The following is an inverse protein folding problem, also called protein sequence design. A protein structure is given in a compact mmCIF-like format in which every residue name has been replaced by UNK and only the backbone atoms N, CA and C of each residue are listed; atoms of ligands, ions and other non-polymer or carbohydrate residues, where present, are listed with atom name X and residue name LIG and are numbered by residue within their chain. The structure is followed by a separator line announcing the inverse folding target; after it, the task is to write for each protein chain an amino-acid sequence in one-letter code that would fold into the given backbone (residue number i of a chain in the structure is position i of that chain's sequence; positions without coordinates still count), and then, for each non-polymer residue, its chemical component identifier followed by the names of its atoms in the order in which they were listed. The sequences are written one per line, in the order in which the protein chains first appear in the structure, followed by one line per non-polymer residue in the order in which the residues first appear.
data_IF_750971465225
#
_entry.id   IF_750971465225
#
_cell.length_a   1.000
_cell.length_b   1.000
_cell.length_c   1.000
_cell.angle_alpha   90.00
_cell.angle_beta   90.00
_cell.angle_gamma   90.00
#
_symmetry.space_group_name_H-M   'P 1'
#
loop_
_entity.id
_entity.type
_entity.pdbx_description
1 polymer ?
#
# COMPACT_ATOMS: atom_id res chain seq x y z
N UNK A 1 17.88 -5.63 22.79
CA UNK A 1 18.62 -5.83 21.93
C UNK A 1 18.87 -4.02 21.20
N UNK A 2 20.32 -3.92 21.10
CA UNK A 2 20.76 -2.81 20.62
C UNK A 2 21.60 -3.01 19.31
N UNK A 3 21.31 -2.24 18.82
CA UNK A 3 22.36 -2.65 16.77
C UNK A 3 23.41 -2.05 17.16
N UNK A 4 23.12 -0.65 17.98
CA UNK A 4 24.31 -0.06 18.12
C UNK A 4 24.75 0.36 19.59
N UNK A 5 26.11 -0.04 19.75
CA UNK A 5 26.67 -0.05 21.00
C UNK A 5 26.67 1.26 22.05
N UNK A 6 26.50 2.26 21.26
CA UNK A 6 26.74 3.96 21.69
C UNK A 6 25.27 4.75 21.23
N UNK A 7 24.60 5.58 21.41
CA UNK A 7 23.73 6.29 21.60
C UNK A 7 24.31 7.21 19.67
N UNK A 8 23.40 6.87 18.48
CA UNK A 8 24.42 7.74 17.44
C UNK A 8 24.05 9.07 17.57
N UNK A 9 24.84 9.87 16.86
CA UNK A 9 24.40 11.58 16.63
C UNK A 9 24.25 11.86 15.23
N UNK A 10 23.80 11.29 14.65
CA UNK A 10 23.21 11.70 13.13
C UNK A 10 22.21 13.31 13.33
N UNK A 11 22.46 14.16 12.84
CA UNK A 11 21.99 14.92 12.13
C UNK A 11 20.41 14.95 10.98
N UNK A 12 19.29 14.21 11.73
CA UNK A 12 18.07 14.58 10.93
C UNK A 12 17.49 15.59 11.20
N UNK A 13 17.17 16.75 12.26
CA UNK A 13 16.83 17.62 11.66
C UNK A 13 17.63 18.71 10.28
N UNK A 14 18.80 18.24 10.49
CA UNK A 14 19.71 19.35 9.66
C UNK A 14 19.37 19.16 8.05
N UNK A 15 18.89 17.71 8.04
CA UNK A 15 18.60 17.30 6.34
C UNK A 15 16.96 17.32 6.08
N UNK A 16 15.93 18.41 7.26
CA UNK A 16 14.55 17.84 6.95
C UNK A 16 13.74 18.32 6.21
N UNK A 17 14.57 19.38 5.19
CA UNK A 17 14.32 20.10 3.93
C UNK A 17 14.36 19.19 3.22
N UNK A 18 15.45 18.58 2.66
CA UNK A 18 15.40 17.56 1.63
C UNK A 18 14.66 16.26 1.86
N UNK A 19 14.29 16.04 3.07
CA UNK A 19 13.39 14.50 3.32
C UNK A 19 11.91 15.24 2.78
N UNK A 20 11.49 16.41 3.33
CA UNK A 20 10.37 16.90 2.89
C UNK A 20 10.19 17.19 1.34
N UNK A 21 11.30 17.65 0.63
CA UNK A 21 11.19 18.07 -0.52
C UNK A 21 10.71 16.57 -1.23
N UNK A 22 11.81 15.59 -1.22
CA UNK A 22 11.76 13.94 -1.25
C UNK A 22 10.44 14.01 -0.78
N UNK A 23 9.58 14.00 -0.21
CA UNK A 23 8.51 13.35 0.21
C UNK A 23 7.53 14.13 -0.91
N UNK A 24 7.50 15.36 -0.85
CA UNK A 24 6.63 16.23 -1.94
C UNK A 24 6.91 15.53 -3.21
N UNK A 25 8.10 15.37 -3.89
CA UNK A 25 8.27 14.58 -4.98
C UNK A 25 7.79 13.12 -5.65
N UNK A 26 7.82 12.42 -4.44
CA UNK A 26 7.21 11.14 -4.46
C UNK A 26 5.87 11.00 -4.65
N UNK A 27 5.10 12.17 -3.89
CA UNK A 27 3.93 12.13 -3.63
C UNK A 27 2.94 12.83 -4.91
N UNK A 28 3.84 13.70 -5.47
CA UNK A 28 3.30 14.51 -6.75
C UNK A 28 3.57 13.72 -7.99
N UNK A 29 4.93 12.27 -8.16
CA UNK A 29 4.97 11.65 -8.92
C UNK A 29 4.01 10.21 -9.25
N UNK A 30 3.21 10.01 -7.42
CA UNK A 30 2.56 8.62 -7.56
C UNK A 30 1.44 9.61 -8.32
N UNK A 31 0.38 10.96 -7.47
CA UNK A 31 -0.59 11.47 -8.06
C UNK A 31 -0.77 11.85 -9.30
N UNK A 32 0.54 12.41 -10.25
CA UNK A 32 0.66 12.20 -11.43
C UNK A 32 0.43 10.67 -12.33
N UNK A 33 0.74 9.70 -12.08
CA UNK A 33 0.70 8.72 -12.40
C UNK A 33 -0.88 7.91 -12.22
N UNK A 34 -1.21 8.52 -11.30
CA UNK A 34 -2.67 7.96 -11.06
C UNK A 34 -3.75 8.44 -11.87
N UNK A 35 -3.34 10.30 -11.96
CA UNK A 35 -3.68 11.19 -12.82
C UNK A 35 -3.66 10.63 -14.73
N UNK A 36 -2.78 10.27 -14.96
CA UNK A 36 -2.20 9.54 -16.30
C UNK A 36 -3.17 8.64 -16.61
N UNK A 37 -3.05 7.78 -15.58
CA UNK A 37 -3.59 6.15 -15.66
C UNK A 37 -5.22 6.32 -15.63
N UNK A 38 -5.89 7.79 -15.73
CA UNK A 38 -7.15 7.50 -15.39
C UNK A 38 -8.15 7.36 -14.18
N UNK A 39 -6.82 6.90 -12.87
CA UNK A 39 -7.11 6.42 -11.52
C UNK A 39 -6.96 5.06 -11.63
N UNK A 40 -6.98 5.02 -10.40
CA UNK A 40 -6.51 3.87 -9.59
C UNK A 40 -7.27 2.27 -10.28
N UNK A 41 -6.35 1.39 -10.84
CA UNK A 41 -6.81 0.08 -11.14
C UNK A 41 -7.42 -0.42 -10.39
N UNK A 42 -9.03 -0.33 -10.11
CA UNK A 42 -9.63 -1.36 -9.11
C UNK A 42 -10.13 -2.91 -9.89
N UNK A 43 -8.94 -3.93 -8.68
CA UNK A 43 -9.84 -5.36 -8.94
C UNK A 43 -11.35 -5.55 -8.88
N UNK A 44 -11.48 -7.01 -9.17
CA UNK A 44 -12.90 -7.40 -9.58
C UNK A 44 -13.34 -7.47 -8.20
N UNK A 45 -12.79 -6.90 -7.08
CA UNK A 45 -13.39 -6.54 -5.83
C UNK A 45 -14.29 -5.21 -5.44
N UNK A 46 -13.74 -4.06 -6.51
CA UNK A 46 -14.74 -3.21 -6.38
C UNK A 46 -15.37 -2.84 -7.70
N UNK A 47 -14.64 -3.27 -8.95
CA UNK A 47 -15.05 -3.22 -10.55
C UNK A 47 -16.07 -3.90 -10.67
N UNK A 48 -16.56 -5.11 -10.34
CA UNK A 48 -17.47 -6.06 -10.30
C UNK A 48 -16.10 -6.82 -11.62
N UNK A 49 -17.15 -7.49 -11.74
CA UNK A 49 -17.05 -8.48 -13.16
C UNK A 49 -16.88 -10.13 -13.09
N UNK A 50 -16.24 -10.98 -14.57
CA UNK A 50 -15.94 -12.10 -14.18
C UNK A 50 -14.54 -11.98 -14.26
N UNK A 51 -13.66 -12.86 -13.70
CA UNK A 51 -12.29 -12.97 -13.40
C UNK A 51 -12.12 -14.77 -14.08
N UNK A 52 -11.34 -14.67 -14.97
CA UNK A 52 -11.03 -16.46 -15.17
C UNK A 52 -9.98 -16.36 -15.18
N UNK A 53 -8.73 -17.25 -14.74
CA UNK A 53 -7.42 -17.74 -14.82
C UNK A 53 -7.20 -18.81 -15.06
N UNK A 54 -6.41 -18.95 -16.57
CA UNK A 54 -6.13 -20.11 -17.43
C UNK A 54 -4.64 -20.46 -16.95
N UNK A 55 -4.50 -21.07 -16.72
CA UNK A 55 -2.83 -22.23 -16.99
C UNK A 55 -2.94 -22.49 -17.85
N UNK A 56 -1.88 -22.76 -18.62
CA UNK A 56 -1.11 -23.38 -20.16
C UNK A 56 -0.01 -23.88 -20.11
N UNK A 57 0.39 -24.75 -20.83
CA UNK A 57 1.32 -26.00 -20.67
C UNK A 57 2.36 -24.86 -21.47
N UNK A 58 2.32 -24.29 -22.56
CA UNK A 58 2.67 -23.01 -23.40
C UNK A 58 2.70 -22.08 -23.06
N UNK A 59 3.62 -20.76 -22.72
CA UNK A 59 2.97 -19.90 -23.27
C UNK A 59 2.05 -19.28 -24.41
N UNK A 60 1.13 -18.82 -24.38
CA UNK A 60 -0.06 -18.34 -25.16
C UNK A 60 0.57 -17.08 -25.58
N UNK A 61 0.24 -17.04 -27.37
CA UNK A 61 -0.05 -15.87 -27.64
C UNK A 61 -1.20 -15.16 -27.51
N UNK A 62 -1.44 -14.14 -26.48
CA UNK A 62 -2.39 -13.04 -26.16
C UNK A 62 -3.45 -12.69 -27.71
N UNK A 63 -2.89 -12.39 -28.44
CA UNK A 63 -3.49 -12.08 -29.99
C UNK A 63 -4.47 -13.33 -30.03
N UNK A 64 -3.93 -14.50 -30.05
CA UNK A 64 -4.77 -15.79 -30.49
C UNK A 64 -5.85 -16.02 -29.02
N UNK A 65 -5.39 -15.83 -27.93
CA UNK A 65 -6.55 -15.65 -27.08
C UNK A 65 -7.45 -14.62 -27.32
N UNK A 66 -7.10 -13.44 -27.68
CA UNK A 66 -8.16 -12.24 -28.11
C UNK A 66 -8.61 -12.60 -29.27
N UNK A 67 -8.39 -12.75 -30.03
CA UNK A 67 -9.40 -13.23 -31.03
C UNK A 67 -10.43 -14.75 -30.93
N UNK A 68 -9.77 -15.55 -30.32
CA UNK A 68 -10.73 -16.57 -29.62
C UNK A 68 -11.81 -15.61 -28.76
N UNK A 69 -11.47 -15.07 -28.16
CA UNK A 69 -12.61 -14.11 -27.63
C UNK A 69 -13.63 -13.51 -28.03
N UNK A 70 -12.93 -12.76 -29.05
CA UNK A 70 -13.53 -11.87 -30.11
C UNK A 70 -14.96 -12.72 -30.51
N UNK A 71 -14.90 -14.24 -31.01
CA UNK A 71 -16.25 -14.71 -32.00
C UNK A 71 -17.04 -15.18 -30.75
N UNK A 72 -17.02 -15.04 -29.60
CA UNK A 72 -17.81 -14.75 -28.23
C UNK A 72 -18.36 -13.61 -27.75
N UNK A 73 -17.97 -12.83 -28.27
CA UNK A 73 -18.59 -11.37 -28.34
C UNK A 73 -17.81 -10.91 -26.89
N UNK A 74 -16.46 -11.68 -26.47
CA UNK A 74 -15.61 -11.10 -25.18
C UNK A 74 -14.57 -10.27 -26.25
N UNK A 75 -14.17 -9.45 -26.91
CA UNK A 75 -13.17 -9.33 -27.58
C UNK A 75 -12.32 -8.12 -26.56
N UNK A 76 -13.30 -7.30 -26.06
CA UNK A 76 -12.90 -6.20 -25.31
C UNK A 76 -12.85 -6.42 -23.87
N UNK A 77 -12.59 -8.13 -23.18
CA UNK A 77 -12.00 -8.85 -22.10
C UNK A 77 -10.66 -8.14 -22.02
N UNK A 78 -9.98 -7.91 -20.62
CA UNK A 78 -8.46 -7.26 -19.99
C UNK A 78 -7.76 -8.99 -20.15
N UNK A 79 -6.82 -8.71 -21.10
CA UNK A 79 -6.32 -9.78 -20.78
C UNK A 79 -4.68 -9.62 -19.92
N UNK A 80 -4.68 -10.20 -19.04
CA UNK A 80 -3.02 -9.68 -18.42
C UNK A 80 -2.59 -11.50 -18.01
N UNK A 81 -0.86 -11.50 -17.91
CA UNK A 81 -0.47 -12.44 -17.55
C UNK A 81 -0.59 -12.18 -15.67
N UNK A 82 0.00 -13.60 -15.77
CA UNK A 82 -0.45 -13.68 -13.90
C UNK A 82 1.03 -14.39 -13.27
N UNK A 83 2.01 -13.74 -12.95
CA UNK A 83 3.12 -14.43 -12.48
C UNK A 83 3.99 -15.17 -13.46
N UNK A 84 3.33 -16.08 -14.12
CA UNK A 84 4.51 -16.62 -15.45
C UNK A 84 3.59 -16.25 -16.72
N UNK A 85 4.04 -16.17 -17.69
CA UNK A 85 3.42 -16.20 -18.98
C UNK A 85 2.94 -17.22 -19.45
N UNK A 86 2.46 -17.93 -18.87
CA UNK A 86 1.93 -19.57 -19.13
C UNK A 86 0.37 -19.39 -17.89
N UNK A 87 0.66 -18.66 -16.66
CA UNK A 87 -0.29 -18.12 -16.23
C UNK A 87 -1.43 -16.65 -16.72
N UNK A 88 -2.67 -16.99 -17.04
CA UNK A 88 -3.21 -15.75 -18.07
C UNK A 88 -4.65 -15.44 -16.99
N UNK A 89 -4.73 -14.01 -16.95
CA UNK A 89 -6.11 -13.62 -16.21
C UNK A 89 -6.82 -13.20 -16.98
N UNK A 90 -8.10 -13.35 -17.78
CA UNK A 90 -9.29 -12.86 -18.33
C UNK A 90 -9.87 -12.25 -17.19
N UNK A 91 -10.87 -10.82 -17.76
CA UNK A 91 -11.50 -10.43 -17.22
C UNK A 91 -12.57 -9.53 -17.82
N UNK A 92 -14.18 -9.88 -18.05
CA UNK A 92 -14.91 -9.80 -18.30
C UNK A 92 -15.60 -8.88 -17.25
N UNK A 93 -15.91 -7.32 -18.01
CA UNK A 93 -16.99 -6.71 -17.38
C UNK A 93 -18.39 -6.94 -16.97
N UNK A 94 -18.76 -7.28 -18.13
CA UNK A 94 -20.21 -7.80 -18.16
C UNK A 94 -20.31 -9.09 -18.60
N UNK A 95 -21.35 -10.04 -18.03
CA UNK A 95 -21.94 -10.89 -18.03
C UNK A 95 -23.01 -11.01 -17.23
N UNK A 96 -24.34 -11.30 -17.72
CA UNK A 96 -25.47 -11.39 -17.52
C UNK A 96 -25.98 -12.59 -17.51
N UNK A 97 -25.08 -13.71 -17.24
CA UNK A 97 -24.99 -14.50 -17.83
C UNK A 97 -24.63 -15.85 -16.28
N UNK A 98 -24.62 -16.95 -15.98
CA UNK A 98 -24.46 -17.33 -14.77
C UNK A 98 -22.72 -17.75 -15.06
N UNK A 99 -22.11 -17.83 -13.63
CA UNK A 99 -20.92 -18.14 -13.26
C UNK A 99 -20.46 -19.16 -14.20
N UNK A 100 -21.07 -20.42 -14.45
CA UNK A 100 -20.95 -21.88 -14.60
C UNK A 100 -20.45 -21.40 -16.19
N UNK A 101 -21.61 -20.75 -17.20
CA UNK A 101 -21.43 -20.71 -18.55
C UNK A 101 -20.50 -19.60 -18.87
N UNK A 102 -19.89 -18.61 -18.17
CA UNK A 102 -18.83 -17.84 -18.78
C UNK A 102 -17.35 -18.72 -19.22
N UNK A 103 -16.98 -19.29 -18.02
CA UNK A 103 -16.25 -20.25 -17.82
C UNK A 103 -15.93 -21.25 -18.72
N UNK A 104 -17.28 -22.12 -19.26
CA UNK A 104 -17.47 -22.99 -19.70
C UNK A 104 -17.15 -22.63 -21.47
N UNK A 105 -17.82 -21.21 -21.09
CA UNK A 105 -18.35 -20.70 -22.90
C UNK A 105 -16.75 -20.06 -23.23
N UNK A 106 -15.52 -19.70 -22.31
CA UNK A 106 -14.44 -19.33 -22.68
C UNK A 106 -13.38 -20.15 -22.80
N UNK A 107 -13.43 -21.24 -22.57
CA UNK A 107 -13.27 -22.77 -22.20
C UNK A 107 -13.17 -23.49 -23.91
N UNK A 108 -15.03 -23.20 -24.03
CA UNK A 108 -15.21 -24.06 -25.28
C UNK A 108 -14.78 -22.99 -26.58
N UNK A 109 -14.67 -21.59 -26.07
CA UNK A 109 -14.22 -20.82 -27.49
C UNK A 109 -12.41 -20.77 -28.00
N UNK A 110 -11.77 -21.00 -26.68
CA UNK A 110 -10.32 -21.31 -26.81
C UNK A 110 -10.01 -23.15 -27.63
N UNK A 111 -10.97 -24.12 -27.20
CA UNK A 111 -10.91 -25.29 -27.68
C UNK A 111 -10.91 -25.49 -29.14
N UNK A 112 -11.16 -24.00 -29.95
CA UNK A 112 -11.12 -24.04 -30.87
C UNK A 112 -9.63 -23.61 -31.69
N UNK A 113 -8.92 -22.69 -30.86
CA UNK A 113 -7.63 -22.67 -31.32
C UNK A 113 -6.20 -23.45 -30.65
N UNK A 114 -6.92 -23.94 -29.60
CA UNK A 114 -5.69 -24.62 -28.49
C UNK A 114 -6.33 -26.17 -28.19
N UNK A 115 -4.91 -26.93 -27.92
CA UNK A 115 -5.84 -28.38 -27.44
C UNK A 115 -6.15 -28.28 -26.14
N UNK A 116 -7.47 -29.09 -25.74
CA UNK A 116 -8.05 -29.10 -24.08
C UNK A 116 -6.76 -29.34 -23.74
N UNK A 117 -5.78 -30.24 -24.03
CA UNK A 117 -4.64 -30.87 -22.83
C UNK A 117 -4.05 -29.34 -22.36
N UNK A 118 -3.82 -28.65 -23.25
CA UNK A 118 -2.78 -27.28 -23.25
C UNK A 118 -3.22 -26.36 -21.95
N UNK A 119 -4.60 -26.44 -22.17
CA UNK A 119 -5.70 -25.48 -21.01
C UNK A 119 -6.02 -26.14 -19.82
N UNK A 120 -5.83 -25.85 -18.72
CA UNK A 120 -6.11 -26.03 -17.63
C UNK A 120 -7.04 -24.49 -16.65
N UNK A 121 -8.22 -24.47 -16.54
CA UNK A 121 -8.81 -23.60 -15.45
C UNK A 121 -8.57 -23.36 -14.23
N UNK A 122 -7.82 -22.96 -13.61
CA UNK A 122 -7.61 -22.44 -12.30
C UNK A 122 -8.44 -22.39 -11.09
N UNK A 123 -8.96 -21.05 -12.08
CA UNK A 123 -10.31 -20.49 -11.21
C UNK A 123 -11.18 -19.50 -12.01
N UNK A 124 -12.34 -19.30 -11.75
CA UNK A 124 -13.45 -18.42 -11.90
C UNK A 124 -14.02 -17.78 -10.92
N UNK A 125 -13.80 -16.72 -10.64
CA UNK A 125 -14.35 -15.67 -9.66
C UNK A 125 -15.49 -14.72 -10.32
N UNK A 126 -16.48 -14.26 -9.27
CA UNK A 126 -17.13 -13.23 -10.49
C UNK A 126 -17.93 -12.77 -9.36
N UNK A 127 -17.60 -10.92 -9.11
CA UNK A 127 -18.28 -10.54 -8.24
C UNK A 127 -19.34 -9.50 -8.91
N UNK A 128 -20.47 -9.78 -8.87
CA UNK A 128 -21.92 -8.71 -8.65
C UNK A 128 -21.67 -7.14 -8.92
N UNK A 129 -21.95 -6.22 -9.92
CA UNK A 129 -21.63 -5.07 -9.24
C UNK A 129 -22.49 -4.25 -8.31
N UNK A 130 -23.10 -3.90 -7.90
CA UNK A 130 -23.88 -4.14 -6.86
C UNK A 130 -23.03 -4.28 -5.39
N UNK A 131 -22.40 -5.76 -5.30
CA UNK A 131 -21.62 -5.97 -4.24
C UNK A 131 -20.60 -5.35 -4.33
N UNK A 132 -19.51 -5.09 -5.80
CA UNK A 132 -18.75 -4.84 -5.36
C UNK A 132 -18.38 -3.35 -5.22
N UNK A 133 -19.75 -2.39 -5.68
CA UNK A 133 -19.67 -1.19 -4.70
C UNK A 133 -20.03 -1.14 -3.33
N UNK A 134 -20.97 -1.95 -3.18
CA UNK A 134 -20.76 -2.03 -1.11
C UNK A 134 -19.30 -2.54 -0.96
N UNK A 135 -18.72 -3.50 -1.62
CA UNK A 135 -17.21 -4.12 -0.91
C UNK A 135 -16.49 -2.93 -1.02
N UNK A 136 -16.85 -1.71 -1.86
CA UNK A 136 -15.73 -0.47 -2.01
C UNK A 136 -15.97 0.57 -0.79
N UNK A 137 -17.67 0.70 -0.50
CA UNK A 137 -17.94 1.65 0.45
C UNK A 137 -17.28 1.23 1.61
N UNK A 138 -17.65 -0.12 1.99
CA UNK A 138 -17.21 -0.36 3.28
C UNK A 138 -15.71 -0.62 3.70
N UNK A 139 -14.80 -0.91 2.33
CA UNK A 139 -13.14 -0.52 2.05
C UNK A 139 -12.47 1.00 2.59
N UNK A 140 -13.51 1.76 2.09
CA UNK A 140 -13.39 3.85 2.44
C UNK A 140 -13.72 3.48 3.57
N UNK A 141 -15.07 3.00 4.07
CA UNK A 141 -15.22 2.96 5.82
C UNK A 141 -14.55 2.29 6.60
N UNK A 142 -14.25 1.36 6.62
CA UNK A 142 -13.06 0.58 7.51
C UNK A 142 -12.00 1.34 7.21
N UNK A 143 -10.88 2.01 6.37
CA UNK A 143 -10.19 3.13 6.65
C UNK A 143 -10.66 4.20 7.00
N UNK A 144 -11.46 4.74 7.03
CA UNK A 144 -12.17 5.95 7.71
C UNK A 144 -12.36 5.66 9.49
N UNK A 145 -13.22 4.64 10.03
CA UNK A 145 -12.95 4.22 11.52
C UNK A 145 -11.52 4.34 11.79
N UNK A 146 -11.14 3.47 11.02
CA UNK A 146 -9.37 3.20 11.40
C UNK A 146 -9.23 4.00 11.77
N UNK A 147 -9.08 5.43 11.01
CA UNK A 147 -7.85 6.70 11.16
C UNK A 147 -8.68 7.59 12.48
N UNK A 148 -10.15 7.57 12.50
CA UNK A 148 -10.86 8.11 13.23
C UNK A 148 -10.64 7.45 14.76
N UNK A 149 -10.64 6.02 15.84
CA UNK A 149 -10.16 5.36 16.59
C UNK A 149 -8.28 5.71 16.74
N UNK A 150 -7.77 6.17 15.45
CA UNK A 150 -6.23 6.18 15.52
C UNK A 150 -6.48 7.96 16.58
N UNK A 151 -7.50 8.49 15.93
CA UNK A 151 -7.09 10.17 16.12
C UNK A 151 -7.31 10.16 17.91
N UNK A 152 -8.48 9.20 18.17
CA UNK A 152 -9.00 9.16 19.12
C UNK A 152 -8.39 8.97 20.47
N UNK A 153 -7.32 7.68 19.96
CA UNK A 153 -6.00 7.09 20.67
C UNK A 153 -5.30 8.20 21.25
N UNK A 154 -4.56 8.53 20.26
CA UNK A 154 -3.78 9.72 20.27
C UNK A 154 -4.07 10.61 20.98
N UNK A 155 -4.87 11.03 20.43
CA UNK A 155 -5.46 12.66 21.58
C UNK A 155 -5.73 12.46 22.90
N UNK A 156 -5.96 10.80 23.38
CA UNK A 156 -6.28 10.27 24.83
C UNK A 156 -4.59 10.54 25.06
N UNK A 157 -3.80 9.71 24.41
CA UNK A 157 -3.21 8.90 24.95
C UNK A 157 -1.42 10.44 24.86
N UNK A 158 -1.97 11.25 24.26
CA UNK A 158 -0.81 12.40 23.64
C UNK A 158 -1.50 13.83 23.69
N UNK A 159 -0.74 14.83 23.16
CA UNK A 159 -1.21 16.32 22.81
C UNK A 159 -2.02 16.24 21.44
N UNK A 160 -3.11 16.66 21.63
CA UNK A 160 -3.52 17.16 19.68
C UNK A 160 -2.70 17.15 18.82
N UNK A 161 -1.54 17.81 19.14
CA UNK A 161 -0.74 18.80 18.23
C UNK A 161 -0.13 17.01 17.58
N UNK A 162 0.06 16.08 18.51
CA UNK A 162 0.92 15.05 18.47
C UNK A 162 -0.12 13.93 17.37
N UNK A 163 -1.82 14.11 17.48
CA UNK A 163 -2.83 13.51 16.86
C UNK A 163 -2.62 13.36 15.31
N UNK A 164 -2.46 15.17 14.79
CA UNK A 164 -2.02 15.85 13.91
C UNK A 164 -1.07 16.01 12.97
N UNK A 165 0.24 15.45 13.60
CA UNK A 165 1.59 15.12 12.94
C UNK A 165 1.67 13.50 12.76
N UNK A 166 0.61 12.61 13.88
CA UNK A 166 0.79 11.03 13.31
C UNK A 166 -0.31 10.99 12.34
N UNK A 167 -1.77 11.99 12.05
CA UNK A 167 -2.16 11.57 10.70
C UNK A 167 -1.35 11.66 9.10
N UNK A 168 -0.75 13.76 9.81
CA UNK A 168 -0.57 14.07 8.24
C UNK A 168 0.52 12.13 8.09
N UNK A 169 1.65 12.10 8.99
CA UNK A 169 2.39 10.83 8.15
C UNK A 169 1.73 10.32 7.64
N UNK A 170 1.00 9.55 8.58
CA UNK A 170 0.18 8.55 7.89
C UNK A 170 -0.97 8.37 6.38
N UNK A 171 -1.45 9.93 6.14
CA UNK A 171 -1.34 10.50 4.68
C UNK A 171 -0.49 10.18 3.94
N UNK A 172 0.33 10.83 4.13
CA UNK A 172 2.16 10.58 3.30
C UNK A 172 2.01 9.07 3.06
N UNK A 173 2.07 8.02 4.09
CA UNK A 173 2.20 6.83 4.11
C UNK A 173 1.44 6.01 3.00
N UNK A 174 0.07 6.36 3.16
CA UNK A 174 -0.94 6.13 2.27
C UNK A 174 -1.05 6.40 0.60
N UNK A 175 -0.64 7.63 0.52
CA UNK A 175 -0.25 7.75 -0.92
C UNK A 175 0.75 8.22 -1.59
N UNK A 176 1.96 7.44 -0.76
CA UNK A 176 3.20 7.39 -1.76
C UNK A 176 3.05 6.08 -2.04
N UNK A 177 2.68 5.31 -0.71
CA UNK A 177 1.86 3.55 -1.44
C UNK A 177 0.60 3.15 -2.77
N UNK A 178 0.06 4.24 -2.69
CA UNK A 178 -1.49 4.23 -3.48
C UNK A 178 -0.01 4.67 -5.06
N UNK A 179 0.53 5.75 -4.63
CA UNK A 179 1.38 6.14 -6.26
C UNK A 179 2.41 4.94 -6.73
N UNK A 180 2.92 4.16 -6.05
CA UNK A 180 3.31 2.95 -6.31
C UNK A 180 2.61 2.22 -7.13
N UNK A 181 1.22 1.62 -6.14
CA UNK A 181 0.64 0.60 -7.19
C UNK A 181 0.44 1.17 -8.43
N UNK A 182 -0.03 2.92 -8.71
CA UNK A 182 -0.10 3.13 -10.13
C UNK A 182 0.84 3.17 -10.84
N UNK A 183 2.41 3.39 -10.30
CA UNK A 183 3.23 3.43 -11.37
C UNK A 183 3.53 1.70 -11.53
N UNK A 184 3.45 1.08 -11.26
CA UNK A 184 3.80 -0.59 -11.29
C UNK A 184 2.27 -1.14 -11.77
N UNK A 185 1.49 -0.63 -12.36
CA UNK A 185 0.56 -1.20 -12.83
C UNK A 185 -0.45 -2.43 -12.01
N UNK A 186 -0.47 -1.86 -11.02
CA UNK A 186 -1.02 -2.86 -9.94
C UNK A 186 -2.49 -2.74 -9.48
N UNK A 187 -3.16 -3.73 -9.47
CA UNK A 187 -4.52 -3.66 -9.16
C UNK A 187 -4.93 -3.69 -7.75
N UNK A 188 -5.96 -2.83 -7.37
CA UNK A 188 -6.21 -2.26 -5.97
C UNK A 188 -7.27 -3.19 -5.84
N UNK A 189 -7.20 -3.81 -4.70
CA UNK A 189 -8.61 -4.83 -4.38
C UNK A 189 -8.25 -4.57 -2.38
N UNK A 190 -9.22 -5.89 -2.58
CA UNK A 190 -9.62 -6.07 -0.38
C UNK A 190 -8.14 -6.49 -0.24
N UNK A 191 -7.85 -7.28 -0.65
CA UNK A 191 -6.41 -7.64 0.15
C UNK A 191 -5.53 -6.77 0.48
N UNK A 192 -5.22 -5.39 -0.74
CA UNK A 192 -4.62 -4.26 -0.55
C UNK A 192 -4.71 -3.46 0.29
N UNK A 193 -6.47 -3.03 0.48
CA UNK A 193 -6.83 -2.37 1.62
C UNK A 193 -6.77 -3.29 2.79
N UNK A 194 -6.45 -4.64 2.86
CA UNK A 194 -6.28 -4.82 4.14
C UNK A 194 -4.42 -4.42 4.36
N UNK A 195 -3.95 -4.49 3.59
CA UNK A 195 -2.50 -3.98 3.29
C UNK A 195 -2.00 -2.94 3.55
N UNK A 196 -2.94 -1.67 3.56
CA UNK A 196 -2.90 -0.44 4.37
C UNK A 196 -3.18 -0.49 5.35
N UNK A 197 -4.59 -0.95 5.87
CA UNK A 197 -4.98 -1.35 7.35
C UNK A 197 -3.66 -1.54 8.10
N UNK A 198 -2.83 -2.41 7.64
CA UNK A 198 -1.41 -3.07 8.25
C UNK A 198 -0.28 -2.29 8.39
N UNK A 199 -0.07 -1.43 7.45
CA UNK A 199 0.75 -0.19 7.10
C UNK A 199 0.87 0.82 8.34
N UNK A 200 -0.88 1.43 8.34
CA UNK A 200 -1.35 1.99 9.03
C UNK A 200 -0.60 2.09 11.03
N UNK A 201 -1.25 0.51 11.01
CA UNK A 201 -0.85 0.59 11.83
C UNK A 201 0.68 -0.17 12.58
N UNK A 202 1.47 0.10 11.43
CA UNK A 202 3.03 -0.23 11.59
C UNK A 202 3.66 1.22 11.84
N UNK A 203 3.44 1.52 10.97
CA UNK A 203 3.98 3.29 10.94
C UNK A 203 3.19 4.09 11.89
N UNK A 204 2.28 3.97 12.28
CA UNK A 204 2.07 4.23 13.80
C UNK A 204 2.46 3.80 14.95
N UNK A 205 2.69 2.71 14.73
CA UNK A 205 3.06 1.80 15.88
C UNK A 205 4.67 2.76 16.43
N UNK A 206 5.52 2.97 15.05
CA UNK A 206 7.00 3.50 15.06
C UNK A 206 6.87 5.30 15.98
N UNK A 207 6.11 5.46 15.04
CA UNK A 207 5.55 7.73 15.45
C UNK A 207 5.48 7.39 17.09
N UNK A 208 4.45 6.68 17.45
CA UNK A 208 4.30 6.69 18.82
C UNK A 208 5.42 6.57 19.81
N UNK A 209 6.61 5.52 19.31
CA UNK A 209 7.91 5.59 20.02
C UNK A 209 8.86 6.60 19.94
N UNK A 210 8.76 7.26 18.57
CA UNK A 210 9.31 8.39 18.70
C UNK A 210 8.41 9.21 19.40
N UNK A 211 7.79 9.75 19.17
CA UNK A 211 6.48 10.55 20.20
C UNK A 211 6.53 10.81 21.73
N UNK A 212 6.33 9.41 22.25
CA UNK A 212 7.08 9.24 23.52
C UNK A 212 8.65 9.48 24.00
N UNK A 213 9.01 9.17 23.01
CA UNK A 213 10.56 9.77 23.39
C UNK A 213 10.81 11.13 23.57
N UNK A 214 10.25 12.16 21.98
CA UNK A 214 10.13 13.44 22.42
C UNK A 214 9.70 13.97 23.52
N UNK A 215 8.56 13.63 24.25
CA UNK A 215 8.00 13.95 25.64
C UNK A 215 8.62 13.62 26.52
N UNK A 216 9.61 12.64 26.47
CA UNK A 216 9.85 12.04 27.74
C UNK A 216 11.02 13.03 28.09
N UNK A 217 11.70 13.42 26.89
CA UNK A 217 13.18 14.31 26.87
C UNK A 217 12.80 15.83 26.98
N UNK A 218 11.29 16.53 26.64
CA UNK A 218 11.03 17.44 26.93
C UNK A 218 10.16 17.85 28.10
N UNK A 219 10.42 16.86 29.27
CA UNK A 219 10.06 16.99 30.57
C UNK A 219 11.42 16.65 31.36
N UNK A 220 12.25 16.32 30.85
CA UNK A 220 13.79 16.33 31.38
C UNK A 220 14.27 17.89 31.16
N UNK A 221 13.86 18.67 30.93
CA UNK A 221 14.27 20.52 31.30
C UNK A 221 15.17 20.59 31.02
N UNK A 222 15.50 20.93 29.94
CA UNK A 222 16.86 21.83 29.60
C UNK A 222 16.33 22.76 28.58
N UNK A 223 17.79 23.22 28.40
CA UNK A 223 18.14 24.57 27.44
C UNK A 223 18.01 24.29 26.00
N UNK A 224 17.92 23.18 25.42
CA UNK A 224 18.00 22.83 23.93
C UNK A 224 16.65 23.26 23.22
N UNK A 225 16.65 23.45 22.37
CA UNK A 225 15.99 23.93 20.78
C UNK A 225 14.75 22.68 20.97
N UNK A 226 13.80 22.44 20.31
CA UNK A 226 12.54 21.53 20.07
C UNK A 226 13.37 20.84 18.68
N UNK A 227 14.15 21.67 18.21
CA UNK A 227 14.69 20.56 16.58
C UNK A 227 15.87 19.71 17.53
N UNK A 228 16.55 19.99 18.58
CA UNK A 228 17.89 19.46 19.04
C UNK A 228 17.02 18.52 19.97
N UNK A 229 16.01 18.43 20.89
CA UNK A 229 15.33 17.64 21.44
C UNK A 229 14.35 16.48 20.16
N UNK A 230 14.18 17.02 19.72
CA UNK A 230 13.78 15.68 18.30
C UNK A 230 14.78 14.98 17.81
N UNK A 231 15.99 15.80 17.23
CA UNK A 231 16.94 14.86 16.78
C UNK A 231 17.52 14.01 18.05
N UNK A 232 17.83 14.12 19.57
CA UNK A 232 18.43 13.46 20.28
C UNK A 232 17.12 12.12 20.47
N UNK A 233 15.97 12.49 20.56
CA UNK A 233 15.11 11.38 20.83
C UNK A 233 15.44 10.39 19.85
N UNK A 234 15.34 10.61 17.90
CA UNK A 234 15.17 10.13 17.29
C UNK A 234 16.09 9.15 16.89
N UNK A 235 17.51 9.81 17.49
CA UNK A 235 18.78 8.94 17.97
C UNK A 235 18.78 8.09 18.55
N UNK A 236 17.98 7.96 19.44
CA UNK A 236 17.95 7.30 20.78
C UNK A 236 16.82 5.96 20.47
N UNK A 237 15.80 6.48 19.65
CA UNK A 237 14.74 5.16 19.26
C UNK A 237 15.19 4.62 17.91
N UNK A 238 16.18 5.00 17.26
CA UNK A 238 16.97 4.48 16.22
C UNK A 238 17.44 3.18 16.03
N UNK A 239 18.00 2.55 17.25
CA UNK A 239 18.45 1.20 16.64
C UNK A 239 16.56 0.37 17.17
N UNK A 240 15.74 0.75 17.76
CA UNK A 240 14.73 0.09 17.94
C UNK A 240 13.73 -0.19 16.67
N UNK A 241 13.74 0.97 15.93
CA UNK A 241 12.91 1.51 14.85
C UNK A 241 13.56 0.74 13.81
N UNK A 242 14.91 0.33 13.48
CA UNK A 242 15.42 0.12 12.49
C UNK A 242 15.72 -1.70 12.37
N UNK A 243 15.82 -2.52 13.98
CA UNK A 243 15.67 -3.60 14.36
C UNK A 243 13.65 -3.74 13.99
N UNK A 244 13.03 -3.28 14.56
CA UNK A 244 11.43 -3.83 14.13
C UNK A 244 11.32 -3.55 12.89
N UNK A 245 11.78 -2.19 12.14
CA UNK A 245 11.12 -2.72 10.52
C UNK A 245 12.48 -3.48 10.03
N UNK A 246 13.32 -3.79 9.98
CA UNK A 246 14.09 -4.53 9.71
C UNK A 246 13.71 -6.19 9.73
N UNK A 247 13.33 -6.47 10.85
CA UNK A 247 12.50 -8.12 11.10
C UNK A 247 11.18 -7.82 10.47
N UNK A 248 10.55 -6.44 10.10
CA UNK A 248 9.11 -7.02 9.42
C UNK A 248 10.07 -7.07 7.71
N UNK A 249 10.54 -6.00 7.23
CA UNK A 249 11.42 -6.26 6.59
C UNK A 249 11.68 -7.59 5.57
N UNK A 250 12.47 -8.25 6.34
CA UNK A 250 12.79 -9.52 5.88
C UNK A 250 11.60 -10.73 6.07
N UNK A 251 10.76 -10.35 6.62
CA UNK A 251 9.13 -11.45 6.40
C UNK A 251 8.77 -10.97 5.21
N UNK A 252 8.96 -9.55 5.00
CA UNK A 252 7.72 -9.38 4.02
C UNK A 252 8.83 -9.17 2.68
N UNK A 253 9.94 -9.30 2.88
CA UNK A 253 10.90 -9.73 1.53
C UNK A 253 10.66 -11.16 0.83
N UNK A 254 10.78 -12.06 2.18
CA UNK A 254 10.46 -13.46 2.01
C UNK A 254 9.09 -13.71 0.86
N UNK A 255 7.98 -13.06 1.73
CA UNK A 255 6.84 -13.75 0.76
C UNK A 255 6.51 -12.70 -0.28
N UNK A 256 7.57 -11.78 -0.59
CA UNK A 256 7.62 -11.53 -1.95
C UNK A 256 7.96 -11.81 -3.26
N UNK A 257 9.34 -12.89 -2.81
CA UNK A 257 9.82 -13.89 -3.54
C UNK A 257 9.63 -14.60 -3.67
N UNK A 258 8.82 -15.49 -2.43
CA UNK A 258 8.59 -16.87 -1.88
C UNK A 258 6.71 -17.08 -1.95
N UNK A 259 6.66 -16.03 -1.97
CA UNK A 259 4.43 -16.03 -1.67
C UNK A 259 3.82 -16.47 -2.36
N UNK A 260 4.24 -16.22 -3.80
CA UNK A 260 3.40 -16.63 -4.56
C UNK A 260 2.58 -15.50 -5.57
N UNK A 261 2.33 -15.98 -6.62
CA UNK A 261 1.17 -14.18 -7.44
C UNK A 261 -0.30 -13.97 -6.35
N UNK A 262 -0.68 -14.98 -5.71
CA UNK A 262 -1.92 -14.34 -5.02
C UNK A 262 -1.21 -13.51 -3.89
N UNK A 263 -0.33 -13.52 -3.31
CA UNK A 263 0.21 -12.19 -2.18
C UNK A 263 1.28 -11.36 -2.41
N UNK A 264 1.82 -11.71 -3.99
CA UNK A 264 2.75 -10.69 -4.41
C UNK A 264 2.54 -8.93 -4.21
N UNK A 265 1.55 -8.98 -4.55
CA UNK A 265 0.90 -7.56 -4.39
C UNK A 265 0.81 -7.22 -3.22
N UNK A 266 0.04 -7.96 -2.67
CA UNK A 266 -0.06 -7.60 -0.96
C UNK A 266 1.18 -7.41 -0.09
N UNK A 267 2.27 -8.06 -0.49
CA UNK A 267 3.50 -7.85 0.03
C UNK A 267 4.46 -6.88 -0.89
N UNK A 268 4.42 -6.57 -1.91
CA UNK A 268 4.81 -5.52 -2.67
C UNK A 268 4.22 -4.20 -1.95
N UNK A 269 2.31 -3.85 -1.18
CA UNK A 269 2.12 -2.86 -0.55
C UNK A 269 2.78 -2.67 1.13
N UNK A 270 2.87 -4.37 1.50
CA UNK A 270 3.90 -4.02 2.99
C UNK A 270 5.20 -3.71 2.59
N UNK A 271 6.11 -4.07 1.75
CA UNK A 271 7.25 -3.18 1.10
C UNK A 271 7.52 -2.34 1.29
N UNK A 272 6.72 -1.70 0.71
CA UNK A 272 6.78 -0.16 0.27
C UNK A 272 6.10 0.66 1.37
N UNK A 273 4.98 0.09 2.30
CA UNK A 273 4.59 0.64 2.89
C UNK A 273 5.23 0.93 4.33
N UNK A 274 6.16 -0.32 4.86
CA UNK A 274 6.88 -0.66 5.61
C UNK A 274 8.33 0.45 5.70
N UNK A 275 8.77 0.59 4.35
CA UNK A 275 9.85 1.13 4.36
C UNK A 275 9.83 2.64 4.32
N UNK A 276 8.19 3.00 3.81
CA UNK A 276 8.14 4.95 3.56
C UNK A 276 7.70 5.01 4.84
N UNK A 277 7.18 3.76 6.00
CA UNK A 277 6.10 4.34 7.24
C UNK A 277 7.86 4.71 8.42
N UNK A 278 8.58 3.88 7.79
CA UNK A 278 9.96 3.93 8.85
C UNK A 278 10.74 5.27 8.75
N UNK A 279 10.67 5.33 7.17
CA UNK A 279 10.85 7.02 7.24
C UNK A 279 9.81 8.14 7.57
N UNK A 280 8.62 8.04 7.29
CA UNK A 280 7.92 8.95 7.75
C UNK A 280 7.99 9.78 9.01
N UNK A 281 7.93 8.12 10.13
CA UNK A 281 8.04 8.45 11.21
C UNK A 281 9.22 9.54 12.03
N UNK A 282 10.39 8.97 11.27
CA UNK A 282 11.31 9.71 11.79
C UNK A 282 11.28 10.84 11.32
N UNK A 283 11.11 11.37 9.76
CA UNK A 283 11.05 12.91 9.10
C UNK A 283 10.13 13.43 9.03
N UNK A 284 8.65 13.05 8.71
CA UNK A 284 7.77 13.60 8.40
C UNK A 284 6.93 14.38 9.85
N UNK A 285 6.54 13.18 10.69
CA UNK A 285 5.98 13.01 12.01
C UNK A 285 7.05 14.31 12.66
N UNK A 286 8.29 14.00 12.70
CA UNK A 286 9.08 15.03 13.18
C UNK A 286 9.13 16.93 12.80
N UNK A 287 9.00 16.93 11.51
CA UNK A 287 8.64 18.26 10.74
C UNK A 287 7.36 18.85 11.23
N UNK A 288 6.60 18.22 11.41
CA UNK A 288 4.97 19.05 11.98
C UNK A 288 4.91 19.63 13.06
N UNK A 289 5.72 18.92 14.32
CA UNK A 289 6.05 19.52 15.63
C UNK A 289 6.88 20.32 15.72
N UNK A 290 8.40 20.54 15.11
CA UNK A 290 9.19 21.87 14.64
C UNK A 290 8.66 23.09 14.53
N UNK A 291 7.43 23.17 13.42
CA UNK A 291 7.18 23.83 12.90
C UNK A 291 6.02 24.37 13.69
N UNK A 292 5.29 23.64 14.30
CA UNK A 292 3.77 23.68 15.22
C UNK A 292 4.79 24.61 16.45
N UNK A 293 6.08 24.33 16.98
CA UNK A 293 6.76 25.03 18.49
C UNK A 293 7.10 26.69 18.09
N UNK A 294 7.60 26.22 16.53
CA UNK A 294 7.88 27.60 15.94
C UNK A 294 7.13 29.01 16.04
N UNK A 295 5.76 28.44 15.60
CA UNK A 295 4.52 29.35 15.89
C UNK A 295 4.26 29.77 16.95
N UNK A 296 3.95 28.96 18.11
CA UNK A 296 3.71 28.95 19.48
C UNK A 296 5.01 30.27 20.30
N UNK A 297 6.00 29.80 19.80
CA UNK A 297 7.23 30.55 20.05
C UNK A 297 7.11 32.12 19.58
N UNK A 298 6.46 32.16 18.37
CA UNK A 298 6.39 33.73 17.79
C UNK A 298 5.50 34.63 18.03
N UNK A 299 4.22 34.06 18.98
CA UNK A 299 3.55 34.31 18.86
C UNK A 299 3.12 34.43 20.62
N UNK A 300 4.20 34.75 21.30
CA UNK A 300 4.69 35.14 22.83
C UNK A 300 5.56 36.32 22.98
#
# INVERSE_FOLDING_TARGET
MQLFKSETHFNFMGRIKAAVIFSIVLILIGLGSIAVSGGLKFGIDFAGGTLIQLQFKNPPDIKVIRDGLKTIGLGESTIQEFGSKRDILIRVQRSEEKLEAVGSMVRRSLMGKFNVDEITVERVEMVGPKVGRDLREKALLSILYAIIGIVIYISWRFEVQYAIAAIIALIHDVLVTMGAFSIFDKEFTLVIVAAFLTIIGYSLNDTIVVFDRIRENLRRKGKSSMSEMINMSINQTLSRTLLTSGTTLLVVIALFFFGGEIIHDFSFALLVGVFIGTYSSIFIASVFLVYWDSRKTAHR
#
